data_IF_797091858642
#
_entry.id   IF_797091858642
#
_cell.length_a   1.000
_cell.length_b   1.000
_cell.length_c   1.000
_cell.angle_alpha   90.00
_cell.angle_beta   90.00
_cell.angle_gamma   90.00
#
_symmetry.space_group_name_H-M   'P 1'
#
loop_
_entity.id
_entity.type
_entity.pdbx_description
1 polymer ?
#
# COMPACT_ATOMS: atom_id res chain seq x y z
N UNK A 1 -0.80 -15.64 -19.32
CA UNK A 1 0.43 -14.33 -19.53
C UNK A 1 0.92 -14.68 -17.65
N UNK A 2 1.57 -15.18 -17.34
CA UNK A 2 2.06 -15.19 -16.29
C UNK A 2 2.88 -14.15 -15.79
N UNK A 3 2.88 -13.84 -14.96
CA UNK A 3 4.09 -12.55 -14.17
C UNK A 3 5.52 -12.92 -14.22
N UNK A 4 6.44 -12.61 -15.01
CA UNK A 4 7.52 -12.74 -15.02
C UNK A 4 8.13 -12.59 -13.84
N UNK A 5 8.38 -13.36 -12.99
CA UNK A 5 8.78 -13.17 -11.54
C UNK A 5 10.44 -12.41 -11.41
N UNK A 6 10.87 -13.28 -12.11
CA UNK A 6 12.43 -13.17 -12.21
C UNK A 6 12.96 -11.46 -13.13
N UNK A 7 11.97 -11.41 -13.68
CA UNK A 7 12.02 -10.01 -14.37
C UNK A 7 11.82 -9.29 -13.65
N UNK A 8 10.33 -8.99 -12.75
CA UNK A 8 10.23 -8.22 -11.81
C UNK A 8 11.17 -8.08 -10.17
N UNK A 9 11.86 -9.00 -10.15
CA UNK A 9 12.71 -9.41 -9.24
C UNK A 9 14.12 -8.15 -9.55
N UNK A 10 14.13 -8.45 -11.01
CA UNK A 10 15.83 -7.62 -11.34
C UNK A 10 15.16 -6.19 -11.66
N UNK A 11 14.35 -6.09 -12.11
CA UNK A 11 13.80 -4.67 -11.96
C UNK A 11 13.79 -3.79 -10.36
N UNK A 12 13.16 -4.68 -9.41
CA UNK A 12 13.32 -4.20 -7.69
C UNK A 12 14.71 -3.58 -7.22
N UNK A 13 15.50 -4.79 -8.04
CA UNK A 13 17.24 -4.85 -7.59
C UNK A 13 17.89 -3.68 -8.29
N UNK A 14 17.80 -3.42 -9.71
CA UNK A 14 18.36 -2.09 -10.37
C UNK A 14 17.82 -0.81 -10.21
N UNK A 15 16.37 -1.06 -9.74
CA UNK A 15 15.55 0.22 -9.33
C UNK A 15 16.27 0.51 -7.89
N UNK A 16 16.60 -0.04 -7.12
CA UNK A 16 16.77 0.34 -5.01
C UNK A 16 18.57 0.50 -5.64
N UNK A 17 19.43 0.41 -6.59
CA UNK A 17 20.97 0.51 -7.13
C UNK A 17 20.73 1.79 -7.29
N UNK A 18 20.08 1.93 -8.47
CA UNK A 18 19.60 3.51 -9.14
C UNK A 18 19.44 4.72 -8.26
N UNK A 19 17.83 4.53 -7.33
CA UNK A 19 17.55 5.10 -6.31
C UNK A 19 18.69 5.87 -5.50
N UNK A 20 19.43 4.54 -5.20
CA UNK A 20 20.70 4.72 -4.02
C UNK A 20 21.58 5.51 -4.72
N UNK A 21 22.06 5.04 -6.14
CA UNK A 21 23.48 6.49 -6.60
C UNK A 21 22.67 7.68 -7.12
N UNK A 22 21.45 7.66 -7.04
CA UNK A 22 21.04 9.80 -7.16
C UNK A 22 20.97 10.16 -6.05
N UNK A 23 21.39 9.01 -4.66
CA UNK A 23 21.57 9.73 -3.65
C UNK A 23 19.94 9.81 -2.59
N UNK A 24 18.93 9.24 -3.25
CA UNK A 24 17.73 9.23 -3.09
C UNK A 24 17.07 8.42 -1.85
N UNK A 25 16.26 8.95 -0.89
CA UNK A 25 15.58 8.06 0.02
C UNK A 25 14.06 7.70 -0.08
N UNK A 26 13.73 7.07 -0.11
CA UNK A 26 12.48 6.16 -0.21
C UNK A 26 11.21 6.85 0.13
N UNK A 27 11.48 7.60 1.00
CA UNK A 27 10.66 9.13 1.54
C UNK A 27 10.22 10.04 0.12
N UNK A 28 11.89 10.34 -0.56
CA UNK A 28 11.52 11.41 -1.36
C UNK A 28 11.46 10.98 -2.71
N UNK A 29 11.65 9.64 -2.90
CA UNK A 29 10.76 8.77 -4.17
C UNK A 29 9.53 9.00 -3.27
N UNK A 30 8.68 8.35 -2.80
CA UNK A 30 7.19 8.02 -2.30
C UNK A 30 6.55 9.71 -2.07
N UNK A 31 7.20 11.09 -2.23
CA UNK A 31 6.85 12.37 -1.74
C UNK A 31 6.52 12.39 -3.09
N UNK A 32 7.88 12.37 -3.90
CA UNK A 32 7.76 13.04 -5.89
C UNK A 32 6.82 12.12 -6.58
N UNK A 33 7.35 10.79 -6.30
CA UNK A 33 5.92 9.84 -7.71
C UNK A 33 4.25 10.58 -6.87
N UNK A 34 4.45 10.65 -6.02
CA UNK A 34 2.56 11.58 -5.17
C UNK A 34 2.06 12.74 -6.38
N UNK A 35 3.28 13.46 -6.68
CA UNK A 35 3.00 14.50 -7.21
C UNK A 35 2.81 14.26 -8.50
N UNK A 36 3.26 13.46 -9.40
CA UNK A 36 3.66 13.36 -11.08
C UNK A 36 2.39 12.11 -11.43
N UNK A 37 2.25 11.12 -10.65
CA UNK A 37 2.08 10.06 -11.62
C UNK A 37 1.06 9.34 -10.78
N UNK A 38 -0.02 10.05 -10.12
CA UNK A 38 -1.30 9.25 -9.38
C UNK A 38 -1.15 8.86 -7.95
N UNK A 39 -1.56 8.00 -7.75
CA UNK A 39 -1.88 7.09 -6.15
C UNK A 39 -0.87 7.52 -5.06
N UNK A 40 -1.31 8.36 -3.92
CA UNK A 40 0.00 8.83 -3.06
C UNK A 40 0.64 7.56 -2.27
N UNK A 41 1.88 7.61 -2.85
CA UNK A 41 3.00 6.41 -2.68
C UNK A 41 3.38 6.84 -1.43
N UNK A 42 4.10 6.14 -0.85
CA UNK A 42 4.80 6.29 0.84
C UNK A 42 6.13 5.90 0.71
N UNK A 43 7.14 6.03 1.83
CA UNK A 43 8.36 5.19 2.00
C UNK A 43 8.01 4.04 2.19
N UNK A 44 6.89 3.64 3.21
CA UNK A 44 6.46 2.14 3.17
C UNK A 44 5.97 1.61 2.23
N UNK A 45 5.40 2.14 0.89
CA UNK A 45 5.20 1.66 -0.42
C UNK A 45 6.70 1.22 -1.36
N UNK A 46 7.40 1.94 -1.48
CA UNK A 46 8.67 2.04 -1.93
C UNK A 46 9.60 0.34 -1.40
N UNK A 47 9.79 0.81 -0.27
CA UNK A 47 10.08 -0.32 0.46
C UNK A 47 9.70 -1.91 0.35
N UNK A 48 8.39 -1.89 0.32
CA UNK A 48 7.98 -3.10 0.31
C UNK A 48 7.94 -3.29 -1.53
N UNK A 49 7.70 -2.53 -2.35
CA UNK A 49 8.58 -2.86 -3.95
C UNK A 49 10.10 -3.45 -4.27
N UNK A 50 10.68 -2.83 -3.23
CA UNK A 50 12.29 -2.97 -3.71
C UNK A 50 12.42 -4.62 -2.90
N UNK A 51 11.49 -4.91 -1.62
CA UNK A 51 11.60 -6.08 -1.05
C UNK A 51 10.90 -7.11 -1.69
N UNK A 52 10.25 -6.56 -2.85
CA UNK A 52 8.93 -7.33 -3.24
C UNK A 52 7.93 -7.94 -2.30
N UNK A 53 7.56 -7.84 -1.39
CA UNK A 53 6.61 -8.01 0.00
C UNK A 53 5.49 -7.15 -0.59
N UNK A 54 4.97 -7.46 -1.89
CA UNK A 54 3.63 -6.62 -2.64
C UNK A 54 3.54 -8.38 -3.48
N UNK A 55 1.57 -7.96 -3.73
CA UNK A 55 1.38 -9.53 -5.08
C UNK A 55 2.06 -9.34 -6.08
N UNK A 56 2.37 -10.13 -7.17
CA UNK A 56 2.85 -9.90 -8.34
C UNK A 56 2.00 -9.01 -8.87
N UNK A 57 0.67 -9.12 -9.12
CA UNK A 57 0.01 -8.33 -9.78
C UNK A 57 -0.12 -6.43 -9.35
N UNK A 58 -0.01 -6.43 -7.83
CA UNK A 58 0.41 -4.98 -7.86
C UNK A 58 1.54 -4.43 -8.17
N UNK A 59 2.71 -5.55 -7.94
CA UNK A 59 3.86 -4.68 -8.91
C UNK A 59 3.93 -4.72 -9.95
N UNK A 60 3.58 -5.73 -10.77
CA UNK A 60 3.17 -5.24 -12.20
C UNK A 60 2.74 -3.68 -12.60
N UNK A 61 1.66 -3.78 -11.90
CA UNK A 61 0.99 -2.23 -12.01
C UNK A 61 2.02 -1.04 -11.72
N UNK A 62 2.76 -1.30 -10.56
CA UNK A 62 3.80 -0.23 -9.91
C UNK A 62 5.04 -0.02 -10.91
N UNK A 63 5.27 -1.22 -11.35
CA UNK A 63 6.56 -1.12 -12.35
C UNK A 63 6.83 -0.03 -13.21
N UNK A 64 5.95 -0.02 -14.18
CA UNK A 64 5.63 0.92 -15.31
C UNK A 64 5.86 2.11 -14.76
N UNK A 65 5.42 2.83 -13.15
CA UNK A 65 5.06 3.80 -13.18
C UNK A 65 6.75 4.84 -12.75
N UNK A 66 7.14 3.43 -11.84
CA UNK A 66 8.88 3.55 -11.18
C UNK A 66 9.66 3.83 -11.76
N UNK A 67 9.78 2.87 -13.05
CA UNK A 67 10.52 2.41 -14.44
C UNK A 67 9.99 4.31 -14.91
N UNK A 68 9.13 4.72 -15.32
CA UNK A 68 9.31 6.19 -16.41
C UNK A 68 9.34 7.39 -15.28
N UNK A 69 9.44 7.47 -13.85
CA UNK A 69 9.74 8.15 -12.89
C UNK A 69 11.52 8.02 -12.87
N UNK A 70 11.66 7.31 -12.56
CA UNK A 70 13.58 6.77 -12.49
C UNK A 70 14.48 7.36 -13.76
N UNK A 71 13.60 6.90 -14.98
CA UNK A 71 14.36 7.80 -16.30
C UNK A 71 14.47 9.39 -16.47
N UNK A 72 13.20 9.98 -15.86
CA UNK A 72 13.07 11.14 -15.92
C UNK A 72 13.86 11.94 -14.49
N UNK A 73 13.95 10.54 -13.60
CA UNK A 73 15.07 11.64 -12.89
C UNK A 73 16.66 11.55 -13.45
N UNK A 74 17.16 10.29 -13.55
CA UNK A 74 18.57 10.02 -14.19
C UNK A 74 18.62 11.41 -15.47
N UNK A 75 17.72 11.72 -16.70
CA UNK A 75 17.58 12.57 -17.44
C UNK A 75 18.00 13.84 -16.60
N UNK A 76 17.13 14.47 -15.98
CA UNK A 76 17.52 15.53 -14.80
C UNK A 76 18.74 15.92 -14.31
N UNK A 77 19.39 14.65 -14.20
CA UNK A 77 20.82 14.82 -13.37
C UNK A 77 21.75 14.99 -14.41
N UNK A 78 21.77 14.24 -15.40
CA UNK A 78 23.02 13.96 -16.71
C UNK A 78 22.78 15.30 -17.62
N UNK A 79 21.84 16.22 -17.84
CA UNK A 79 21.46 17.11 -17.83
C UNK A 79 21.62 18.41 -17.19
N UNK A 80 22.53 18.21 -16.16
CA UNK A 80 23.06 19.52 -15.59
C UNK A 80 22.46 20.03 -14.10
N UNK A 81 20.72 19.51 -14.55
CA UNK A 81 20.07 20.24 -13.65
C UNK A 81 20.84 20.39 -11.87
N UNK A 82 20.14 21.13 -11.17
CA UNK A 82 20.57 20.95 -9.94
C UNK A 82 19.71 19.74 -9.42
N UNK A 83 20.59 18.64 -8.75
CA UNK A 83 19.77 17.70 -7.50
C UNK A 83 18.26 18.28 -7.58
N UNK A 84 17.60 17.13 -7.53
CA UNK A 84 16.02 17.30 -7.40
C UNK A 84 15.20 17.94 -6.13
N UNK A 85 14.80 19.26 -6.25
CA UNK A 85 14.95 20.47 -5.48
C UNK A 85 15.18 20.14 -4.21
N UNK A 86 16.11 20.88 -3.20
CA UNK A 86 16.29 20.59 -2.04
C UNK A 86 14.97 20.47 -1.55
N UNK A 87 14.50 19.20 -1.35
CA UNK A 87 13.03 18.86 -0.87
C UNK A 87 12.98 18.79 0.63
N UNK A 88 13.64 19.59 1.23
CA UNK A 88 13.36 19.80 2.83
C UNK A 88 11.96 21.01 2.93
N UNK A 89 11.78 21.15 1.83
CA UNK A 89 10.83 22.52 1.96
C UNK A 89 9.60 22.50 1.05
N UNK A 90 9.31 21.36 0.70
CA UNK A 90 7.59 20.93 0.60
C UNK A 90 6.54 20.24 1.71
N UNK A 91 6.52 21.09 2.40
CA UNK A 91 5.49 21.18 3.24
C UNK A 91 4.20 21.58 2.07
N UNK A 92 3.11 21.08 0.94
CA UNK A 92 1.66 21.56 0.99
C UNK A 92 1.56 20.76 0.37
N UNK A 93 0.01 20.00 -0.03
CA UNK A 93 -0.90 19.90 -0.43
C UNK A 93 -1.07 18.42 -1.51
N UNK A 94 -1.30 17.28 -0.39
CA UNK A 94 -1.79 16.01 -1.05
C UNK A 94 -2.15 15.51 0.62
N UNK A 95 -2.34 16.42 1.56
CA UNK A 95 -2.94 15.47 2.74
C UNK A 95 -3.96 14.31 1.98
N UNK A 96 -2.85 13.02 2.64
CA UNK A 96 -3.71 11.97 3.07
C UNK A 96 -4.76 11.38 3.48
N UNK A 97 -6.18 11.04 2.78
CA UNK A 97 -7.24 10.82 4.17
C UNK A 97 -6.49 9.97 5.03
N UNK A 98 -6.75 10.43 6.63
CA UNK A 98 -5.99 9.83 7.73
C UNK A 98 -6.62 8.24 7.73
N UNK A 99 -5.83 7.40 8.29
CA UNK A 99 -6.67 5.97 8.01
C UNK A 99 -7.50 6.44 9.48
N UNK A 100 -8.76 5.71 9.50
CA UNK A 100 -9.61 5.49 10.71
C UNK A 100 -9.23 4.82 11.20
N UNK A 101 -8.62 5.23 12.74
CA UNK A 101 -8.04 4.77 13.48
C UNK A 101 -9.35 4.44 14.80
N UNK A 102 -9.78 3.14 14.70
CA UNK A 102 -10.87 2.79 16.02
C UNK A 102 -10.65 2.83 17.60
N UNK A 103 -11.36 3.17 18.29
CA UNK A 103 -11.18 2.65 19.34
C UNK A 103 -11.22 1.71 20.08
N UNK A 104 -10.80 0.75 21.24
CA UNK A 104 -10.76 -0.32 21.58
C UNK A 104 -12.16 -0.69 21.61
N UNK A 105 -13.15 0.33 21.94
CA UNK A 105 -14.19 -0.11 22.45
C UNK A 105 -15.61 -0.43 21.28
N UNK A 106 -15.00 0.55 20.13
CA UNK A 106 -15.30 0.37 18.95
C UNK A 106 -14.94 -0.72 17.81
N UNK A 107 -13.88 -1.27 18.17
CA UNK A 107 -13.19 -2.52 17.77
C UNK A 107 -14.15 -3.87 18.66
N UNK A 108 -14.38 -4.14 20.02
CA UNK A 108 -14.67 -4.82 20.72
C UNK A 108 -16.17 -4.79 20.08
N UNK A 109 -17.37 -3.81 20.17
CA UNK A 109 -18.40 -3.69 19.22
C UNK A 109 -18.64 -4.10 18.05
N UNK A 110 -17.30 -3.94 17.24
CA UNK A 110 -17.43 -4.57 15.90
C UNK A 110 -17.15 -5.67 15.95
N UNK A 111 -16.29 -6.29 17.04
CA UNK A 111 -16.28 -7.98 16.81
C UNK A 111 -17.68 -8.29 17.46
N UNK A 112 -18.01 -8.14 18.13
CA UNK A 112 -19.49 -8.83 18.55
C UNK A 112 -20.48 -8.83 17.65
N UNK A 113 -20.66 -7.73 17.06
CA UNK A 113 -21.50 -7.70 15.79
C UNK A 113 -20.89 -8.58 14.97
N UNK A 114 -19.71 -8.64 14.41
CA UNK A 114 -19.03 -10.05 13.37
C UNK A 114 -19.84 -11.43 13.76
N UNK A 115 -19.64 -11.18 14.64
CA UNK A 115 -19.43 -12.84 15.15
C UNK A 115 -21.14 -13.32 15.27
N UNK A 116 -22.06 -12.04 15.75
CA UNK A 116 -23.43 -12.41 15.18
C UNK A 116 -24.01 -12.58 14.13
N UNK A 117 -23.50 -11.63 13.03
CA UNK A 117 -23.65 -11.48 11.62
C UNK A 117 -22.41 -11.35 10.68
N UNK A 118 -21.72 -12.09 10.24
CA UNK A 118 -20.46 -11.60 9.48
C UNK A 118 -20.94 -10.52 8.06
N UNK A 119 -22.51 -10.90 8.12
CA UNK A 119 -22.82 -10.15 6.77
C UNK A 119 -23.87 -9.25 6.95
N UNK A 120 -23.79 -7.90 7.72
CA UNK A 120 -24.39 -6.88 7.72
C UNK A 120 -25.72 -6.69 6.65
N UNK A 121 -26.32 -6.41 6.96
CA UNK A 121 -27.06 -5.54 5.67
C UNK A 121 -26.89 -4.23 5.62
N UNK A 122 -27.47 -3.10 4.87
CA UNK A 122 -27.24 -2.02 4.36
C UNK A 122 -27.81 -1.63 5.81
N UNK A 123 -28.96 -1.89 6.71
CA UNK A 123 -29.57 -1.00 7.26
C UNK A 123 -28.30 -1.61 8.94
N UNK A 124 -28.22 -2.54 9.28
CA UNK A 124 -27.66 -3.01 10.49
C UNK A 124 -25.92 -2.04 10.24
N UNK A 125 -25.24 -1.97 9.03
CA UNK A 125 -23.69 -1.15 8.88
C UNK A 125 -24.42 0.23 9.48
N UNK A 126 -25.77 0.80 9.11
CA UNK A 126 -25.97 2.81 8.96
C UNK A 126 -26.53 2.26 10.76
N UNK A 127 -27.02 1.73 11.40
CA UNK A 127 -27.13 1.67 13.16
C UNK A 127 -25.38 1.36 13.60
N UNK A 128 -24.70 0.68 13.24
CA UNK A 128 -23.54 0.59 13.53
C UNK A 128 -22.78 1.82 13.14
N UNK A 129 -22.67 2.20 12.26
CA UNK A 129 -22.13 3.34 12.15
C UNK A 129 -22.70 4.93 13.05
N UNK A 130 -24.00 5.01 13.13
CA UNK A 130 -24.72 6.10 14.13
C UNK A 130 -24.52 6.15 15.49
N UNK A 131 -24.24 4.48 16.01
CA UNK A 131 -23.50 4.21 17.48
C UNK A 131 -22.52 4.40 17.48
N UNK A 132 -21.58 3.81 16.65
CA UNK A 132 -20.20 4.01 17.35
C UNK A 132 -19.34 5.56 16.44
N UNK A 133 -20.35 6.55 15.85
CA UNK A 133 -19.51 7.78 15.03
C UNK A 133 -18.95 7.57 14.08
N UNK A 134 -18.91 6.17 13.26
CA UNK A 134 -17.92 6.34 12.30
C UNK A 134 -19.07 6.68 10.42
N UNK A 135 -18.24 6.93 9.73
CA UNK A 135 -18.87 6.82 8.55
C UNK A 135 -19.52 5.21 8.29
N UNK A 136 -20.94 4.83 7.73
CA UNK A 136 -21.27 3.71 7.21
C UNK A 136 -20.11 3.38 6.00
N UNK A 137 -19.25 3.80 5.48
CA UNK A 137 -17.87 3.14 4.37
C UNK A 137 -17.11 2.64 4.93
N UNK A 138 -16.78 3.78 6.32
CA UNK A 138 -15.77 3.01 7.04
C UNK A 138 -16.15 1.27 7.94
N UNK A 139 -17.47 1.52 8.30
CA UNK A 139 -18.18 -0.32 9.11
C UNK A 139 -17.98 -0.96 7.54
N UNK A 140 -18.32 -0.51 6.36
CA UNK A 140 -18.35 -1.37 5.26
C UNK A 140 -16.96 -1.83 4.86
N UNK A 141 -16.09 -1.26 5.05
CA UNK A 141 -14.37 -1.42 4.86
C UNK A 141 -13.91 -2.15 5.83
N UNK A 142 -14.17 -2.06 7.09
CA UNK A 142 -14.08 -2.69 8.27
C UNK A 142 -14.32 -4.27 8.21
N UNK A 143 -15.83 -4.48 8.12
CA UNK A 143 -16.44 -5.90 7.52
C UNK A 143 -15.78 -6.45 6.27
N UNK A 144 -15.57 -5.87 5.31
CA UNK A 144 -14.53 -5.98 4.35
C UNK A 144 -13.18 -7.07 4.35
N UNK A 145 -12.78 -6.09 5.11
CA UNK A 145 -11.12 -6.36 5.40
C UNK A 145 -11.18 -7.55 7.13
N UNK A 146 -12.09 -7.89 8.07
CA UNK A 146 -12.35 -8.44 9.01
C UNK A 146 -12.89 -10.04 8.14
N UNK A 147 -13.60 -9.95 6.90
CA UNK A 147 -13.46 -11.04 6.21
C UNK A 147 -12.73 -11.78 5.50
N UNK A 148 -11.83 -10.98 4.77
CA UNK A 148 -10.60 -11.25 4.21
C UNK A 148 -9.54 -11.75 4.88
N UNK A 149 -8.79 -11.29 6.20
CA UNK A 149 -8.33 -11.83 7.23
C UNK A 149 -8.68 -13.51 7.75
N UNK A 150 -10.02 -13.88 8.21
CA UNK A 150 -10.45 -14.41 8.69
C UNK A 150 -10.56 -15.91 7.40
N UNK A 151 -10.44 -15.29 6.00
CA UNK A 151 -10.27 -16.35 4.95
C UNK A 151 -8.91 -16.54 4.56
N UNK A 152 -7.97 -15.47 5.17
CA UNK A 152 -6.36 -15.52 4.73
C UNK A 152 -5.85 -16.72 5.71
N UNK A 153 -6.19 -16.70 7.13
CA UNK A 153 -5.95 -17.63 8.02
C UNK A 153 -6.70 -19.03 7.98
N UNK A 154 -7.62 -19.32 7.51
CA UNK A 154 -8.13 -20.50 7.28
C UNK A 154 -7.43 -21.49 6.33
N UNK A 155 -7.35 -20.25 5.16
CA UNK A 155 -6.05 -20.91 4.17
C UNK A 155 -4.73 -21.19 4.67
N UNK A 156 -4.19 -20.54 5.31
CA UNK A 156 -2.68 -21.08 6.32
C UNK A 156 -3.40 -22.10 6.86
N UNK A 157 -4.08 -22.51 7.35
CA UNK A 157 -4.12 -23.68 8.24
C UNK A 157 -4.54 -24.93 7.04
N UNK A 158 -5.22 -24.65 5.98
CA UNK A 158 -5.55 -25.90 5.15
C UNK A 158 -4.52 -26.28 4.19
N UNK A 159 -3.22 -25.56 4.26
CA UNK A 159 -2.35 -26.40 3.79
C UNK A 159 -0.95 -27.14 5.10
N UNK A 160 -1.30 -28.48 4.70
CA UNK A 160 -0.26 -29.36 5.56
C UNK A 160 1.11 -28.94 5.10
N UNK A 161 1.79 -28.84 6.46
CA UNK A 161 3.37 -28.54 5.84
C UNK A 161 4.06 -29.83 5.35
N UNK A 162 4.29 -29.75 4.09
CA UNK A 162 4.53 -31.18 3.31
C UNK A 162 6.16 -31.70 3.81
N UNK A 163 6.45 -33.33 4.02
CA UNK A 163 7.28 -33.53 4.36
C UNK A 163 8.14 -32.91 3.61
N UNK A 164 9.49 -32.59 4.88
CA UNK A 164 10.78 -32.24 4.16
C UNK A 164 11.32 -33.71 3.09
N UNK A 165 12.09 -34.22 2.51
CA UNK A 165 12.65 -35.26 1.85
C UNK A 165 13.82 -34.92 1.43
#
# INVERSE_FOLDING_TARGET
DGVNLDEMREFAKQFKLRRLSLGLTQTQVGQALSITEGPSYSQSAICRFEKLDITPKSAQKIKPVLERWMTLAEERMKNGGQSLPDYNGFESSKKRKRRTSFTPGAIDALNDSFDQNPHPTGTEMSELADRLKFDREVIRVWFCNKRQTLKNTIKKIKVPPSPES
#
